data_IF_225239939800
#
_entry.id   IF_225239939800
#
_cell.length_a   1.000
_cell.length_b   1.000
_cell.length_c   1.000
_cell.angle_alpha   90.00
_cell.angle_beta   90.00
_cell.angle_gamma   90.00
#
_symmetry.space_group_name_H-M   'P 1'
#
loop_
_entity.id
_entity.type
_entity.pdbx_description
1 polymer ?
#
# COMPACT_ATOMS: atom_id res chain seq x y z
N UNK A 1 22.87 -27.71 18.08
CA UNK A 1 21.84 -26.77 19.31
C UNK A 1 21.72 -25.40 18.20
N UNK A 2 20.65 -25.53 17.61
CA UNK A 2 19.87 -24.56 16.78
C UNK A 2 18.87 -23.33 17.25
N UNK A 3 19.28 -22.61 17.68
CA UNK A 3 18.30 -21.45 17.74
C UNK A 3 17.75 -21.10 16.49
N UNK A 4 16.52 -21.25 15.93
CA UNK A 4 15.86 -20.85 15.47
C UNK A 4 15.83 -19.46 15.81
N UNK A 5 16.50 -18.28 14.85
CA UNK A 5 16.12 -16.74 15.23
C UNK A 5 15.37 -16.51 15.25
N UNK A 6 14.25 -16.42 16.22
CA UNK A 6 12.69 -15.41 16.32
C UNK A 6 12.90 -14.08 15.80
N UNK A 7 12.38 -14.33 14.21
CA UNK A 7 12.28 -12.88 13.50
C UNK A 7 10.97 -12.37 14.03
N UNK A 8 11.45 -11.11 14.74
CA UNK A 8 10.52 -10.20 15.52
C UNK A 8 9.60 -9.31 14.52
N UNK A 9 8.50 -9.25 14.49
CA UNK A 9 7.39 -8.66 14.00
C UNK A 9 7.83 -7.11 13.59
N UNK A 10 8.26 -6.60 12.40
CA UNK A 10 8.44 -5.17 12.48
C UNK A 10 7.40 -4.04 12.83
N UNK A 11 7.61 -3.26 13.10
CA UNK A 11 6.70 -2.01 13.36
C UNK A 11 6.53 -0.88 12.98
N UNK A 12 5.52 -0.67 12.08
CA UNK A 12 5.32 0.10 10.76
C UNK A 12 4.82 1.13 11.12
N UNK A 13 5.02 2.50 10.85
CA UNK A 13 4.92 4.28 10.59
C UNK A 13 4.23 4.04 9.26
N UNK A 14 3.01 4.48 9.56
CA UNK A 14 2.06 5.02 7.92
C UNK A 14 0.93 5.86 8.79
N UNK A 15 0.76 7.24 7.61
CA UNK A 15 -0.22 7.95 7.54
C UNK A 15 -1.64 7.07 7.21
N UNK A 16 -2.40 7.13 8.05
CA UNK A 16 -3.83 5.68 7.81
C UNK A 16 -4.82 6.84 6.74
N UNK A 17 -4.69 8.16 6.68
CA UNK A 17 -5.62 8.90 6.19
C UNK A 17 -5.44 9.76 4.93
N UNK A 18 -5.46 8.86 4.21
CA UNK A 18 -5.08 9.40 2.89
C UNK A 18 -6.23 10.50 2.35
N UNK A 19 -5.93 11.86 1.58
CA UNK A 19 -6.96 12.28 0.82
C UNK A 19 -6.51 12.53 -0.42
N UNK A 20 -6.67 12.28 -1.60
CA UNK A 20 -6.12 11.92 -2.72
C UNK A 20 -7.27 13.01 -3.70
N UNK A 21 -6.58 13.53 -4.53
CA UNK A 21 -7.69 13.67 -5.82
C UNK A 21 -7.75 12.95 -6.65
N UNK A 22 -8.82 12.78 -7.32
CA UNK A 22 -9.43 11.81 -8.17
C UNK A 22 -8.32 12.47 -9.54
N UNK A 23 -8.32 13.77 -9.57
CA UNK A 23 -7.05 14.14 -10.92
C UNK A 23 -5.49 14.27 -10.58
N UNK A 24 -5.13 13.64 -9.31
CA UNK A 24 -3.97 13.64 -9.09
C UNK A 24 -3.47 12.48 -10.53
N UNK A 25 -1.86 12.72 -10.95
CA UNK A 25 -1.73 12.12 -12.06
C UNK A 25 -0.96 11.13 -11.61
N UNK A 26 -0.26 10.27 -12.99
CA UNK A 26 0.43 8.99 -12.50
C UNK A 26 1.62 9.27 -12.02
N UNK A 27 2.36 8.88 -10.98
CA UNK A 27 3.67 8.92 -10.98
C UNK A 27 3.62 9.74 -9.54
N UNK A 28 2.76 10.31 -9.22
CA UNK A 28 2.80 11.42 -7.48
C UNK A 28 2.99 10.34 -6.64
N UNK A 29 3.19 10.64 -5.93
CA UNK A 29 4.05 10.46 -4.63
C UNK A 29 2.06 10.79 -3.64
N UNK A 30 1.43 9.63 -3.16
CA UNK A 30 0.73 9.55 -1.92
C UNK A 30 1.23 9.56 -0.88
N UNK A 31 2.15 8.82 -0.35
CA UNK A 31 2.70 8.05 1.00
C UNK A 31 3.76 7.72 0.80
N UNK A 32 4.45 8.16 1.88
CA UNK A 32 5.77 7.01 2.79
C UNK A 32 5.33 6.31 3.58
N UNK A 33 5.48 4.92 3.74
CA UNK A 33 5.69 3.87 4.74
C UNK A 33 6.92 3.66 5.20
N UNK A 34 7.36 3.72 6.26
CA UNK A 34 8.35 3.59 7.13
C UNK A 34 7.78 1.76 8.05
N UNK A 35 9.37 1.18 8.35
CA UNK A 35 9.37 0.41 9.02
C UNK A 35 10.91 0.33 9.58
N UNK A 36 10.56 -0.36 10.92
CA UNK A 36 11.78 -0.62 11.90
C UNK A 36 11.81 -2.20 12.18
N UNK A 37 12.79 -2.86 12.20
CA UNK A 37 12.95 -4.39 12.54
C UNK A 37 13.76 -4.30 13.31
N UNK A 38 13.81 -5.09 14.43
CA UNK A 38 15.17 -5.10 15.63
C UNK A 38 16.52 -5.88 15.10
N UNK A 39 16.42 -6.90 14.68
CA UNK A 39 17.53 -7.69 13.99
C UNK A 39 18.30 -7.25 12.58
N UNK A 40 17.78 -6.21 12.29
CA UNK A 40 18.09 -5.14 11.11
C UNK A 40 17.87 -5.72 9.87
N UNK A 41 16.89 -6.63 9.80
CA UNK A 41 16.69 -7.74 8.34
C UNK A 41 16.43 -7.16 7.14
N UNK A 42 16.31 -7.01 6.16
CA UNK A 42 15.81 -6.50 4.74
C UNK A 42 14.17 -6.58 4.81
N UNK A 43 13.37 -5.17 5.16
CA UNK A 43 12.38 -5.09 5.24
C UNK A 43 11.83 -4.99 3.56
N UNK A 44 10.92 -5.56 3.04
CA UNK A 44 9.59 -5.68 2.12
C UNK A 44 8.33 -5.23 1.80
N UNK A 45 8.50 -4.41 1.37
CA UNK A 45 6.98 -3.36 1.33
C UNK A 45 5.93 -4.11 0.28
N UNK A 46 4.82 -3.95 0.80
CA UNK A 46 3.58 -4.58 -0.25
C UNK A 46 2.59 -4.10 0.01
N UNK A 47 1.65 -3.74 -1.09
CA UNK A 47 0.64 -3.07 -1.15
C UNK A 47 -1.04 -4.51 -1.15
N UNK A 48 -1.92 -4.47 -0.55
CA UNK A 48 -3.06 -5.48 -1.01
C UNK A 48 -4.36 -4.73 -1.32
N UNK A 49 -5.09 -5.63 -1.94
CA UNK A 49 -6.55 -5.24 -1.93
C UNK A 49 -7.20 -5.60 -0.86
N UNK A 50 -7.71 -4.89 0.18
CA UNK A 50 -9.15 -5.24 0.70
C UNK A 50 -9.97 -5.80 0.00
N UNK A 51 -9.77 -7.38 0.61
CA UNK A 51 -11.02 -8.21 0.35
C UNK A 51 -11.95 -7.96 1.08
N UNK A 52 -13.19 -8.39 0.27
CA UNK A 52 -14.57 -7.93 0.84
C UNK A 52 -15.49 -9.85 1.00
N UNK A 53 -14.94 -10.27 1.97
CA UNK A 53 -15.06 -11.46 1.68
C UNK A 53 -14.41 -12.42 0.50
N UNK A 54 -15.09 -13.56 -0.26
CA UNK A 54 -14.51 -14.08 -0.99
C UNK A 54 -13.78 -13.96 -2.28
N UNK A 55 -14.64 -12.81 -2.15
CA UNK A 55 -14.78 -12.11 -3.99
C UNK A 55 -13.74 -11.54 -3.86
N UNK A 56 -13.02 -11.71 -5.19
CA UNK A 56 -11.91 -10.82 -5.96
C UNK A 56 -12.17 -9.06 -6.00
N UNK A 57 -11.34 -8.57 -5.53
CA UNK A 57 -11.55 -7.65 -5.77
C UNK A 57 -12.13 -7.09 -7.32
N UNK A 58 -12.95 -6.03 -7.68
CA UNK A 58 -13.70 -5.68 -9.13
C UNK A 58 -12.65 -5.08 -9.66
N UNK A 59 -11.88 -4.46 -9.36
CA UNK A 59 -10.64 -3.63 -9.85
C UNK A 59 -9.05 -3.50 -9.12
N UNK A 60 -8.09 -3.44 -9.85
CA UNK A 60 -6.88 -3.77 -9.74
C UNK A 60 -6.34 -2.46 -8.57
N UNK A 61 -5.94 -2.64 -7.30
CA UNK A 61 -5.41 -0.91 -6.69
C UNK A 61 -4.90 -0.08 -7.67
N UNK A 62 -5.41 1.11 -7.90
CA UNK A 62 -4.30 2.11 -8.42
C UNK A 62 -3.45 2.52 -7.55
N UNK A 63 -2.83 2.60 -7.12
CA UNK A 63 -1.41 2.50 -6.18
C UNK A 63 -0.29 1.12 -6.48
N UNK A 64 1.06 2.00 -6.31
CA UNK A 64 1.93 0.74 -6.58
C UNK A 64 2.94 1.76 -5.08
N UNK A 65 3.42 0.52 -4.80
CA UNK A 65 4.42 0.89 -3.76
C UNK A 65 6.12 -0.21 -4.07
N UNK A 66 7.10 1.13 -3.76
CA UNK A 66 8.74 0.77 -4.07
C UNK A 66 8.79 -0.46 -2.94
N UNK A 67 8.70 -1.59 -3.26
CA UNK A 67 9.15 -2.87 -2.02
C UNK A 67 10.60 -2.63 -1.26
N UNK A 68 11.68 -2.12 -1.77
CA UNK A 68 12.66 -1.31 -0.84
C UNK A 68 12.77 -0.06 0.06
N UNK A 69 11.42 0.90 -0.41
CA UNK A 69 12.04 1.99 0.02
C UNK A 69 10.29 2.90 0.34
N UNK A 70 9.29 1.91 0.19
CA UNK A 70 8.13 2.17 1.11
C UNK A 70 7.49 3.35 0.64
N UNK A 71 8.04 3.91 -0.48
CA UNK A 71 7.51 5.24 -1.12
C UNK A 71 6.00 4.45 -1.87
N UNK A 72 5.27 4.89 -1.98
CA UNK A 72 3.35 4.68 -2.75
C UNK A 72 3.43 5.81 -3.64
N UNK A 73 2.80 5.18 -4.42
CA UNK A 73 2.59 6.41 -6.00
C UNK A 73 1.53 5.67 -6.81
N UNK A 74 0.56 6.78 -7.36
CA UNK A 74 -0.38 6.79 -8.29
C UNK A 74 0.45 6.04 -9.44
N UNK A 75 -0.62 5.07 -9.87
CA UNK A 75 -0.46 4.12 -10.77
C UNK A 75 -1.19 3.69 -11.92
N UNK A 76 -2.99 4.41 -11.57
CA UNK A 76 -3.47 4.03 -12.82
C UNK A 76 -4.49 5.20 -11.90
N UNK A 77 -5.83 5.94 -13.21
CA UNK A 77 -6.01 6.83 -13.13
C UNK A 77 -7.12 6.62 -12.07
N UNK A 78 -7.32 7.91 -11.36
CA UNK A 78 -7.90 8.10 -9.85
C UNK A 78 -9.46 8.75 -10.48
N UNK A 79 -9.57 9.03 -11.67
CA UNK A 79 -10.96 9.73 -12.13
C UNK A 79 -12.15 8.57 -11.89
N UNK A 80 -13.05 8.99 -11.44
CA UNK A 80 -14.28 7.90 -11.36
C UNK A 80 -14.24 6.78 -9.82
N UNK A 81 -13.11 6.68 -9.58
CA UNK A 81 -12.96 5.75 -8.51
C UNK A 81 -13.11 6.30 -7.11
N UNK A 82 -13.20 7.49 -6.76
CA UNK A 82 -13.44 8.15 -5.68
C UNK A 82 -14.86 8.17 -5.47
N UNK A 83 -15.74 7.80 -6.19
CA UNK A 83 -17.40 7.73 -6.37
C UNK A 83 -17.96 6.64 -6.55
N UNK A 84 -18.87 6.14 -6.11
CA UNK A 84 -19.69 5.12 -6.14
C UNK A 84 -21.05 5.57 -7.26
N UNK A 85 -20.06 6.08 -8.51
CA UNK A 85 -20.93 7.07 -9.81
C UNK A 85 -21.67 5.98 -10.79
N UNK A 86 -23.13 6.06 -10.14
CA UNK A 86 -23.95 5.64 -10.72
C UNK A 86 -24.73 6.21 -11.98
N UNK A 87 -24.55 6.27 -13.14
CA UNK A 87 -25.12 7.38 -14.34
C UNK A 87 -26.44 7.27 -14.64
N UNK A 88 -26.97 5.55 -13.84
CA UNK A 88 -28.95 5.60 -13.87
C UNK A 88 -29.37 5.20 -12.26
#
# INVERSE_FOLDING_TARGET
LGQLSDNTPPIMYLDRKWVIKDTTPLGETVSLVKAEDSEMDRLVYGLEPKLNGDNPPAKPLPFVINNNTGVVKVNDSLLHRASNYKPW
#
